data_IF_768590280657
#
_entry.id   IF_768590280657
#
_cell.length_a   1.000
_cell.length_b   1.000
_cell.length_c   1.000
_cell.angle_alpha   90.00
_cell.angle_beta   90.00
_cell.angle_gamma   90.00
#
_symmetry.space_group_name_H-M   'P 1'
#
loop_
_entity.id
_entity.type
_entity.pdbx_description
1 polymer ?
#
# COMPACT_ATOMS: atom_id res chain seq x y z
N UNK A 1 -19.74 14.29 -8.42
CA UNK A 1 -18.52 14.56 -8.74
C UNK A 1 -17.67 13.75 -8.60
N UNK A 2 -16.99 13.26 -9.84
CA UNK A 2 -16.24 11.90 -9.69
C UNK A 2 -14.73 12.33 -8.79
N UNK A 3 -14.97 11.04 -7.68
CA UNK A 3 -13.93 11.11 -6.76
C UNK A 3 -12.50 11.22 -7.35
N UNK A 4 -12.14 11.34 -8.72
CA UNK A 4 -11.43 11.48 -9.28
C UNK A 4 -10.73 12.49 -9.48
N UNK A 5 -11.90 13.88 -9.46
CA UNK A 5 -11.59 15.69 -9.86
C UNK A 5 -11.29 15.50 -8.51
N UNK A 6 -11.23 15.34 -7.45
CA UNK A 6 -10.75 15.78 -6.39
C UNK A 6 -9.37 15.12 -5.26
N UNK A 7 -8.93 14.34 -6.74
CA UNK A 7 -6.93 14.02 -6.20
C UNK A 7 -6.01 14.58 -6.72
N UNK A 8 -5.27 15.35 -5.87
CA UNK A 8 -4.24 15.80 -6.70
C UNK A 8 -3.36 15.63 -7.39
N UNK A 9 -2.25 16.01 -8.25
CA UNK A 9 -1.18 15.91 -9.00
C UNK A 9 -0.79 14.42 -8.34
N UNK A 10 -1.19 13.79 -9.80
CA UNK A 10 -0.31 12.11 -9.17
C UNK A 10 0.80 12.31 -9.34
N UNK A 11 1.62 12.25 -8.05
CA UNK A 11 3.14 12.00 -7.74
C UNK A 11 4.06 10.81 -8.52
N UNK A 12 3.44 9.82 -8.39
CA UNK A 12 4.03 8.36 -9.01
C UNK A 12 3.28 7.20 -8.83
N UNK A 13 3.64 6.16 -10.11
CA UNK A 13 2.79 5.08 -10.12
C UNK A 13 3.74 3.79 -9.89
N UNK A 14 3.40 3.07 -9.95
CA UNK A 14 3.81 1.55 -9.94
C UNK A 14 3.20 0.85 -10.53
N UNK A 15 3.25 -0.59 -11.54
CA UNK A 15 2.90 -1.26 -12.06
C UNK A 15 3.14 -2.28 -12.61
N UNK A 16 2.59 -3.46 -12.46
CA UNK A 16 3.04 -4.84 -12.73
C UNK A 16 1.70 -6.07 -13.27
N UNK A 17 2.26 -6.95 -13.78
CA UNK A 17 1.40 -8.25 -14.26
C UNK A 17 1.91 -9.12 -13.16
N UNK A 18 1.04 -9.76 -12.22
CA UNK A 18 1.43 -11.23 -11.62
C UNK A 18 0.71 -12.11 -12.43
N UNK A 19 1.27 -12.76 -12.45
CA UNK A 19 0.68 -14.88 -12.80
C UNK A 19 -0.56 -15.08 -11.70
N UNK A 20 -1.46 -14.16 -11.36
CA UNK A 20 -2.56 -15.09 -10.35
C UNK A 20 -3.80 -14.12 -10.93
N UNK A 21 -4.82 -14.90 -10.39
CA UNK A 21 -6.03 -14.35 -10.58
C UNK A 21 -6.41 -13.23 -9.64
N UNK A 22 -7.46 -12.74 -9.82
CA UNK A 22 -7.72 -11.54 -9.20
C UNK A 22 -8.22 -11.31 -8.11
N UNK A 23 -8.85 -12.75 -7.57
CA UNK A 23 -9.04 -13.34 -6.17
C UNK A 23 -7.76 -12.82 -5.28
N UNK A 24 -6.97 -13.91 -5.78
CA UNK A 24 -5.78 -13.92 -4.58
C UNK A 24 -5.19 -12.88 -4.96
N UNK A 25 -5.10 -11.79 -5.65
CA UNK A 25 -4.51 -10.63 -5.63
C UNK A 25 -4.96 -9.63 -4.76
N UNK A 26 -6.78 -9.71 -5.24
CA UNK A 26 -7.65 -9.11 -4.05
C UNK A 26 -7.02 -9.12 -2.50
N UNK A 27 -6.79 -11.12 -1.93
CA UNK A 27 -6.52 -11.29 -0.65
C UNK A 27 -5.44 -10.52 -0.37
N UNK A 28 -4.00 -10.78 -1.38
CA UNK A 28 -2.96 -9.96 -0.98
C UNK A 28 -2.56 -8.78 -0.70
N UNK A 29 -4.17 -7.73 -0.68
CA UNK A 29 -4.07 -6.25 -0.60
C UNK A 29 -4.97 -5.98 0.33
N UNK A 30 -5.45 -6.69 0.56
CA UNK A 30 -6.99 -7.08 1.49
C UNK A 30 -6.94 -7.65 3.05
N UNK A 31 -6.00 -8.94 3.24
CA UNK A 31 -5.98 -9.84 4.20
C UNK A 31 -5.07 -9.27 5.37
N UNK A 32 -4.94 -8.96 6.35
CA UNK A 32 -4.20 -8.77 7.30
C UNK A 32 -2.82 -9.72 7.52
N UNK A 33 -3.45 -10.77 7.27
CA UNK A 33 -2.44 -12.05 7.23
C UNK A 33 -1.48 -11.94 6.25
N UNK A 34 -1.78 -11.75 4.88
CA UNK A 34 -0.95 -11.67 3.86
C UNK A 34 -0.51 -10.49 3.55
N UNK A 35 -0.94 -9.27 4.03
CA UNK A 35 -0.22 -7.77 4.12
C UNK A 35 1.12 -8.25 4.78
N UNK A 36 0.87 -9.06 6.47
CA UNK A 36 2.25 -9.09 7.24
C UNK A 36 3.23 -9.98 6.73
N UNK A 37 2.67 -10.39 5.53
CA UNK A 37 3.80 -11.57 4.41
C UNK A 37 4.84 -10.80 4.17
N UNK A 38 4.13 -9.67 3.26
CA UNK A 38 4.83 -9.29 1.85
C UNK A 38 4.93 -7.90 1.94
N UNK A 39 4.29 -6.72 2.87
CA UNK A 39 3.68 -5.23 2.88
C UNK A 39 5.78 -4.76 3.45
N UNK A 40 6.58 -4.89 3.25
CA UNK A 40 7.72 -4.49 3.41
C UNK A 40 8.62 -4.98 2.06
N UNK A 41 9.43 -3.99 2.07
CA UNK A 41 10.66 -4.04 0.80
C UNK A 41 11.61 -5.56 1.20
N UNK A 42 11.74 -6.13 -0.35
CA UNK A 42 12.46 -7.42 -0.10
C UNK A 42 13.24 -7.63 1.28
N UNK A 43 14.09 -6.54 1.89
CA UNK A 43 15.69 -6.63 2.52
C UNK A 43 14.86 -6.16 3.69
N UNK A 44 13.46 -5.79 4.18
CA UNK A 44 12.93 -5.93 5.11
C UNK A 44 11.93 -6.69 5.69
N UNK A 45 11.16 -5.82 7.34
CA UNK A 45 10.12 -7.30 7.24
C UNK A 45 8.50 -6.27 8.16
N UNK A 46 7.66 -7.13 8.05
CA UNK A 46 6.52 -5.94 8.70
C UNK A 46 7.07 -6.68 10.33
N UNK A 47 6.53 -6.34 11.24
CA UNK A 47 6.74 -5.91 12.29
C UNK A 47 5.36 -6.94 12.76
N UNK A 48 5.52 -7.92 13.38
CA UNK A 48 4.53 -8.94 13.64
C UNK A 48 3.22 -8.37 14.88
N UNK A 49 2.04 -8.53 14.25
CA UNK A 49 1.03 -7.87 14.49
C UNK A 49 0.78 -6.84 14.82
N UNK A 50 1.17 -5.91 13.76
CA UNK A 50 1.13 -4.78 13.25
C UNK A 50 -0.11 -4.29 12.07
N UNK A 51 -0.14 -5.30 11.42
CA UNK A 51 -0.97 -4.81 10.55
C UNK A 51 -2.92 -5.58 11.10
N UNK A 52 -3.40 -4.08 10.62
CA UNK A 52 -4.83 -4.14 10.30
C UNK A 52 -4.97 -3.79 9.05
N UNK A 53 -6.72 -4.47 8.55
CA UNK A 53 -6.96 -4.57 7.10
C UNK A 53 -8.50 -4.43 7.56
N UNK A 54 -9.37 -3.46 7.66
CA UNK A 54 -10.41 -3.31 7.32
C UNK A 54 -10.91 -2.93 5.94
N UNK A 55 -10.96 -4.17 4.53
CA UNK A 55 -11.35 -3.37 3.28
C UNK A 55 -12.45 -3.05 3.48
N UNK A 56 -13.49 -2.15 4.00
CA UNK A 56 -14.84 -1.34 3.84
C UNK A 56 -14.37 -0.35 3.93
N UNK A 57 -15.13 0.42 2.86
CA UNK A 57 -15.32 2.15 3.12
C UNK A 57 -15.09 2.40 4.67
N UNK A 58 -14.54 3.88 5.05
CA UNK A 58 -14.04 3.87 6.46
C UNK A 58 -13.42 3.36 7.02
N UNK A 59 -13.15 1.98 6.99
CA UNK A 59 -12.53 0.77 7.42
C UNK A 59 -11.13 1.58 7.84
N UNK A 60 -10.27 1.09 8.94
CA UNK A 60 -8.84 1.49 9.35
C UNK A 60 -7.67 0.01 8.52
N UNK A 61 -6.60 1.11 8.20
CA UNK A 61 -5.38 -0.40 8.18
C UNK A 61 -4.17 0.47 8.54
N UNK A 62 -3.46 -0.25 8.88
CA UNK A 62 -2.19 -0.34 9.96
C UNK A 62 -0.86 -1.09 9.13
N UNK A 63 0.37 -1.03 8.93
CA UNK A 63 0.99 -1.90 8.65
C UNK A 63 2.55 -1.01 9.63
N UNK A 64 3.31 -1.64 10.01
CA UNK A 64 4.33 -1.20 10.62
C UNK A 64 5.94 -2.23 9.94
N UNK A 65 6.66 -1.55 9.39
CA UNK A 65 7.88 -2.34 8.50
C UNK A 65 9.14 -2.15 9.60
N UNK A 66 9.67 -2.87 10.15
CA UNK A 66 10.83 -3.06 10.98
C UNK A 66 12.03 -2.62 9.62
N UNK A 67 12.73 -1.56 9.98
CA UNK A 67 13.68 -0.98 9.16
C UNK A 67 14.57 -0.65 10.58
N UNK A 68 14.79 -1.67 11.06
CA UNK A 68 15.60 -1.24 12.04
C UNK A 68 17.72 -1.65 11.58
N UNK A 69 17.87 -1.68 10.47
CA UNK A 69 19.03 -1.99 9.92
C UNK A 69 19.75 -0.17 9.13
N UNK A 70 18.23 0.56 9.27
CA UNK A 70 18.57 1.73 9.06
C UNK A 70 18.03 2.63 10.24
N UNK A 71 17.67 2.01 11.66
CA UNK A 71 17.80 2.55 13.19
C UNK A 71 16.60 3.16 12.93
N UNK A 72 15.77 2.75 12.49
CA UNK A 72 14.29 3.09 12.88
C UNK A 72 13.11 2.11 12.52
N UNK A 73 11.70 2.26 12.53
CA UNK A 73 11.30 1.26 12.57
C UNK A 73 10.05 2.68 11.61
N UNK A 74 9.32 2.09 10.37
CA UNK A 74 8.12 2.62 9.59
C UNK A 74 6.84 2.26 9.98
N UNK A 75 6.10 3.47 9.92
CA UNK A 75 4.91 3.16 10.49
C UNK A 75 4.04 3.97 9.47
N UNK A 76 2.95 3.23 8.98
CA UNK A 76 1.89 3.00 8.42
C UNK A 76 0.30 3.08 8.86
N UNK A 77 -0.51 4.01 8.31
CA UNK A 77 -1.75 4.11 8.53
C UNK A 77 -2.37 5.13 7.72
N UNK A 78 -3.97 4.63 7.73
CA UNK A 78 -4.81 5.20 7.31
C UNK A 78 -6.79 4.94 7.18
N UNK A 79 -7.03 5.14 6.28
CA UNK A 79 -8.43 4.75 6.14
C UNK A 79 -9.14 4.44 4.76
N UNK A 80 -9.37 3.82 4.03
CA UNK A 80 -10.18 3.36 2.79
C UNK A 80 -11.62 4.31 2.78
N UNK A 81 -11.29 4.82 1.62
CA UNK A 81 -12.31 5.49 0.99
C UNK A 81 -12.92 5.10 0.55
N UNK A 82 -12.29 4.01 -0.69
CA UNK A 82 -13.11 3.44 -1.91
C UNK A 82 -12.61 2.38 -1.97
N UNK A 83 -13.48 1.06 -1.69
CA UNK A 83 -13.44 -0.47 -1.82
C UNK A 83 -14.48 -1.29 -2.80
N UNK A 84 -13.81 -1.29 -3.90
CA UNK A 84 -14.51 -1.87 -5.42
C UNK A 84 -13.67 -3.15 -5.25
N UNK A 85 -14.41 -4.74 -5.05
CA UNK A 85 -13.41 -6.05 -4.27
C UNK A 85 -13.51 -7.00 -5.88
N UNK A 86 -11.94 -7.13 -6.13
CA UNK A 86 -11.17 -7.27 -6.93
C UNK A 86 -10.88 -6.23 -8.29
N UNK A 87 -11.20 -4.92 -7.96
CA UNK A 87 -11.19 -4.19 -9.31
C UNK A 87 -10.11 -2.61 -8.49
N UNK A 88 -10.14 -2.10 -7.32
CA UNK A 88 -9.98 -1.09 -6.63
C UNK A 88 -10.01 -1.06 -5.35
N UNK A 89 -8.83 -0.46 -4.80
CA UNK A 89 -9.03 0.06 -3.44
C UNK A 89 -8.20 1.50 -3.56
N UNK A 90 -8.88 2.50 -2.88
CA UNK A 90 -8.36 3.94 -2.22
C UNK A 90 -8.32 3.91 -1.21
N UNK A 91 -7.43 4.63 -0.50
CA UNK A 91 -7.06 4.90 0.81
C UNK A 91 -6.38 6.02 0.93
N UNK A 92 -6.22 6.64 2.42
CA UNK A 92 -4.99 7.20 2.91
C UNK A 92 -3.85 6.69 3.10
N UNK A 93 -2.34 7.32 3.10
CA UNK A 93 -1.62 6.39 3.86
C UNK A 93 -0.88 7.82 4.37
N UNK A 94 -0.87 8.11 5.40
CA UNK A 94 -0.13 8.83 6.83
C UNK A 94 1.54 7.63 7.20
N UNK A 95 2.64 8.27 7.54
CA UNK A 95 3.61 7.77 7.77
C UNK A 95 4.54 8.55 9.18
N UNK A 96 5.17 7.65 10.08
CA UNK A 96 5.58 8.32 10.78
C UNK A 96 7.21 7.43 11.01
N UNK A 97 7.96 7.78 11.80
CA UNK A 97 8.82 6.62 12.67
C UNK A 97 8.57 7.07 14.52
N UNK A 98 7.63 7.81 14.61
CA UNK A 98 7.20 7.77 16.19
C UNK A 98 6.06 6.81 16.27
N UNK A 99 6.17 6.08 17.25
CA UNK A 99 5.38 4.56 17.78
C UNK A 99 4.15 5.42 18.54
N UNK A 100 4.52 6.80 19.31
CA UNK A 100 3.15 7.15 19.55
C UNK A 100 1.95 7.23 18.84
N UNK A 101 2.68 8.44 17.31
CA UNK A 101 2.10 8.53 16.67
C UNK A 101 1.33 7.24 15.89
N UNK A 102 1.75 6.60 15.36
CA UNK A 102 1.12 5.21 15.18
C UNK A 102 0.04 4.36 16.12
N UNK A 103 0.17 4.21 17.60
CA UNK A 103 -0.62 4.36 18.57
C UNK A 103 -1.85 4.84 18.77
N UNK A 104 -1.48 6.47 18.47
CA UNK A 104 -2.49 7.55 18.37
C UNK A 104 -4.02 7.39 17.03
N UNK A 105 -2.57 6.71 16.09
CA UNK A 105 -3.59 6.85 14.14
C UNK A 105 -3.92 7.87 14.34
N UNK A 106 -3.83 9.23 14.62
CA UNK A 106 -4.42 9.75 14.23
C UNK A 106 -5.48 9.92 12.77
N UNK A 107 -6.60 10.54 12.47
CA UNK A 107 -7.21 10.31 11.28
C UNK A 107 -7.32 11.74 10.26
N UNK A 108 -6.62 12.61 11.13
CA UNK A 108 -6.37 14.14 10.66
C UNK A 108 -4.96 14.25 10.50
N UNK A 109 -3.97 13.27 10.33
CA UNK A 109 -2.59 13.38 10.07
C UNK A 109 -2.76 13.63 8.93
N UNK A 110 -1.26 14.30 8.29
CA UNK A 110 -0.75 14.49 7.00
C UNK A 110 -0.78 12.96 6.49
N UNK A 111 -1.65 13.00 4.92
CA UNK A 111 -1.67 12.11 4.02
C UNK A 111 -1.46 11.76 3.00
N UNK A 112 -1.07 10.93 1.88
CA UNK A 112 -1.17 10.61 0.59
C UNK A 112 -2.42 10.04 0.56
N UNK A 113 -2.58 10.45 -1.35
CA UNK A 113 -4.13 9.40 -1.20
C UNK A 113 -3.61 8.50 -2.02
N UNK A 114 -3.65 7.30 -1.97
CA UNK A 114 -3.25 5.80 -2.81
C UNK A 114 -4.42 5.54 -3.48
N UNK A 115 -4.05 5.55 -4.78
CA UNK A 115 -5.03 4.22 -5.47
C UNK A 115 -4.30 3.22 -5.86
N UNK A 116 -4.98 1.89 -5.72
CA UNK A 116 -4.43 0.51 -6.31
C UNK A 116 -5.31 0.23 -7.10
N UNK A 117 -5.38 0.28 -8.08
CA UNK A 117 -5.62 -0.65 -9.57
C UNK A 117 -5.71 -1.91 -9.59
N UNK A 118 -6.93 -2.92 -10.04
CA UNK A 118 -6.75 -4.21 -10.00
C UNK A 118 -7.75 -4.48 -11.37
N UNK A 119 -7.11 -4.99 -11.86
CA UNK A 119 -7.30 -5.48 -13.69
C UNK A 119 -6.64 -7.22 -13.70
N UNK A 120 -7.62 -7.76 -14.08
CA UNK A 120 -7.50 -9.21 -14.93
C UNK A 120 -7.60 -9.12 -16.45
N UNK A 121 -6.38 -9.41 -16.51
CA UNK A 121 -5.34 -9.21 -18.13
C UNK A 121 -5.23 -10.52 -18.38
N UNK A 122 -4.31 -10.76 -19.88
CA UNK A 122 -3.67 -11.83 -20.52
C UNK A 122 -2.55 -12.27 -19.69
N UNK A 123 -2.16 -13.37 -19.10
CA UNK A 123 -1.23 -13.95 -18.32
C UNK A 123 -1.74 -13.31 -16.93
N UNK A 124 -2.41 -12.83 -16.00
CA UNK A 124 -2.59 -12.61 -15.01
C UNK A 124 -3.63 -11.68 -14.39
N UNK A 125 -3.24 -10.84 -13.46
CA UNK A 125 -3.96 -10.11 -13.20
C UNK A 125 -2.77 -8.52 -12.80
N UNK A 126 -3.10 -7.30 -13.74
CA UNK A 126 -2.42 -6.51 -13.78
C UNK A 126 -2.54 -5.55 -12.42
N UNK A 127 -1.54 -4.91 -11.48
CA UNK A 127 -2.38 -4.15 -10.36
C UNK A 127 -1.08 -2.89 -10.63
N UNK A 128 -1.71 -1.96 -10.19
CA UNK A 128 -0.98 -0.68 -10.11
C UNK A 128 -1.45 0.04 -9.30
N UNK A 129 -0.48 0.59 -8.39
CA UNK A 129 0.08 1.37 -7.25
C UNK A 129 0.44 2.80 -7.55
N UNK A 130 -0.66 3.97 -7.31
CA UNK A 130 -0.60 5.00 -7.70
C UNK A 130 -0.82 6.19 -6.51
N UNK A 131 0.67 6.74 -6.33
CA UNK A 131 0.54 7.57 -4.96
C UNK A 131 0.28 9.17 -5.78
N UNK A 132 -0.87 10.29 -5.08
CA UNK A 132 -1.46 11.48 -5.45
C UNK A 132 -1.00 12.47 -4.19
N UNK A 133 -0.74 13.59 -4.76
CA UNK A 133 -0.21 14.44 -3.73
C UNK A 133 1.28 15.05 -4.07
N UNK A 134 1.34 16.42 -3.48
CA UNK A 134 2.51 17.25 -3.64
C UNK A 134 3.51 16.78 -3.21
N UNK A 135 4.50 16.45 -4.34
CA UNK A 135 5.69 15.65 -3.83
C UNK A 135 6.85 16.26 -5.49
N UNK A 136 7.98 16.66 -4.80
CA UNK A 136 8.87 17.01 -5.81
C UNK A 136 9.54 16.45 -6.48
N UNK A 137 9.69 16.10 -7.94
CA UNK A 137 10.19 14.90 -8.63
C UNK A 137 11.44 13.50 -8.01
N UNK A 138 12.23 14.80 -7.41
CA UNK A 138 13.14 13.76 -7.45
C UNK A 138 13.14 12.64 -6.00
N UNK A 139 11.86 13.15 -4.88
CA UNK A 139 11.21 12.70 -3.89
C UNK A 139 10.59 11.59 -4.77
N UNK A 140 9.53 11.48 -5.37
CA UNK A 140 8.64 10.89 -6.25
C UNK A 140 9.61 9.56 -6.87
N UNK A 141 10.82 10.19 -7.86
CA UNK A 141 11.16 9.01 -7.96
C UNK A 141 12.19 8.11 -7.16
N UNK A 142 12.17 8.37 -6.29
CA UNK A 142 12.67 7.48 -4.74
C UNK A 142 11.51 6.87 -4.22
N UNK A 143 10.36 7.44 -4.32
CA UNK A 143 9.33 6.53 -3.48
C UNK A 143 9.05 5.92 -4.39
N UNK A 144 9.10 6.12 -5.64
CA UNK A 144 8.52 5.14 -6.93
C UNK A 144 9.84 3.68 -6.97
N UNK A 145 11.02 4.22 -6.82
CA UNK A 145 12.15 3.01 -6.57
C UNK A 145 11.63 2.40 -5.01
N UNK A 146 11.53 2.82 -4.26
CA UNK A 146 10.85 2.02 -2.81
C UNK A 146 9.72 0.86 -3.28
N UNK A 147 8.50 1.42 -3.81
CA UNK A 147 8.01 0.97 -3.77
C UNK A 147 7.80 -0.37 -5.34
N UNK A 148 8.60 -0.24 -6.07
CA UNK A 148 9.37 -1.63 -6.74
C UNK A 148 9.64 -2.33 -6.16
N UNK A 149 10.49 -2.21 -4.91
CA UNK A 149 10.78 -2.99 -3.79
C UNK A 149 9.59 -3.85 -2.95
N UNK A 150 8.51 -2.92 -2.97
CA UNK A 150 7.64 -3.90 -1.93
C UNK A 150 6.91 -5.01 -3.47
N UNK A 151 6.75 -4.03 -4.75
CA UNK A 151 6.50 -5.30 -5.97
C UNK A 151 6.92 -6.35 -6.21
N UNK A 152 7.84 -6.04 -5.77
CA UNK A 152 9.57 -7.57 -5.57
C UNK A 152 8.97 -8.39 -4.46
N UNK A 153 8.87 -7.65 -3.43
CA UNK A 153 7.71 -8.47 -2.23
C UNK A 153 6.80 -9.48 -2.46
N UNK A 154 5.89 -8.70 -3.48
CA UNK A 154 4.34 -9.07 -3.58
C UNK A 154 4.88 -10.00 -4.45
N UNK A 155 5.01 -9.93 -5.70
CA UNK A 155 5.60 -11.04 -6.45
C UNK A 155 6.53 -11.86 -5.76
N UNK A 156 7.50 -12.25 -5.20
CA UNK A 156 7.83 -14.00 -4.39
C UNK A 156 6.69 -14.16 -3.13
N UNK A 157 5.70 -13.32 -2.93
CA UNK A 157 4.90 -13.91 -1.90
C UNK A 157 3.62 -14.77 -2.85
N UNK A 158 3.03 -13.99 -3.92
CA UNK A 158 2.21 -14.51 -4.60
C UNK A 158 3.01 -16.32 -5.31
N UNK A 159 4.35 -16.28 -5.55
CA UNK A 159 4.75 -16.86 -6.50
C UNK A 159 4.95 -18.47 -5.14
N UNK A 160 4.76 -18.13 -4.24
CA UNK A 160 4.82 -19.09 -2.98
C UNK A 160 3.68 -20.12 -2.82
N UNK A 161 2.62 -19.40 -3.38
CA UNK A 161 1.05 -20.31 -2.66
C UNK A 161 0.86 -21.12 -3.87
#
# INVERSE_FOLDING_TARGET
MDMRDAMTDLAYSVERVFPVDSDRMWHAWTDAGELEQWYAPTELSVVPGSVVSEPLEGGRWSVAVDASSYGHIAYFWGRYAEVVPMAKLIHSLSYSQDEAEFIARDDDAPHHDIVIDMEARDGGTWVRFAQYGDMPAEQAAMAQAGMESYFDSLALHLGRA
#
